data_IF_410813869947
#
_entry.id   IF_410813869947
#
_cell.length_a   1.000
_cell.length_b   1.000
_cell.length_c   1.000
_cell.angle_alpha   90.00
_cell.angle_beta   90.00
_cell.angle_gamma   90.00
#
_symmetry.space_group_name_H-M   'P 1'
#
loop_
_entity.id
_entity.type
_entity.pdbx_description
1 polymer ?
#
# COMPACT_ATOMS: atom_id res chain seq x y z
N UNK A 1 -2.39 73.06 27.23
CA UNK A 1 -2.90 73.11 28.13
C UNK A 1 -3.37 72.37 28.77
N UNK A 2 -2.33 73.05 29.96
CA UNK A 2 -2.73 72.92 31.46
C UNK A 2 -3.44 71.18 32.16
N UNK A 3 -2.29 70.44 33.07
CA UNK A 3 -2.78 69.71 34.37
C UNK A 3 -2.96 71.24 35.24
N UNK A 4 -3.93 70.55 36.55
CA UNK A 4 -3.58 69.71 37.37
C UNK A 4 -5.08 68.75 37.96
N UNK A 5 -4.45 67.70 38.69
CA UNK A 5 -4.96 67.61 40.46
C UNK A 5 -6.25 67.58 41.05
N UNK A 6 -6.74 66.42 42.12
CA UNK A 6 -7.07 66.15 43.32
C UNK A 6 -8.32 65.43 43.06
N UNK A 7 -8.46 64.47 43.71
CA UNK A 7 -8.19 63.96 45.21
C UNK A 7 -9.10 63.36 45.75
N UNK A 8 -9.29 62.22 46.28
CA UNK A 8 -10.33 62.19 47.69
C UNK A 8 -9.88 60.68 47.52
N UNK A 9 -9.46 60.45 49.03
CA UNK A 9 -8.81 59.58 50.27
C UNK A 9 -10.11 58.90 50.84
N UNK A 10 -9.80 57.60 50.99
CA UNK A 10 -10.82 57.10 52.17
C UNK A 10 -10.24 55.70 52.95
N UNK A 11 -9.30 55.68 54.14
CA UNK A 11 -8.80 54.63 54.73
C UNK A 11 -9.83 53.24 55.28
N UNK A 12 -9.07 52.33 55.15
CA UNK A 12 -9.31 51.23 55.97
C UNK A 12 -9.65 51.17 57.63
N UNK A 13 -10.24 50.10 57.82
CA UNK A 13 -9.55 49.39 59.01
C UNK A 13 -9.34 47.71 58.70
N UNK A 14 -8.22 47.70 58.72
CA UNK A 14 -7.83 45.69 58.65
C UNK A 14 -8.97 44.77 59.67
N UNK A 15 -9.28 43.90 59.31
CA UNK A 15 -9.30 42.37 60.80
C UNK A 15 -8.97 41.32 60.02
N UNK A 16 -7.45 40.92 60.43
CA UNK A 16 -6.77 39.56 60.04
C UNK A 16 -7.55 38.55 60.65
N UNK A 17 -7.57 37.15 59.58
CA UNK A 17 -7.35 36.13 60.09
C UNK A 17 -6.23 34.83 59.25
N UNK A 18 -5.48 34.28 60.06
CA UNK A 18 -4.17 33.72 59.36
C UNK A 18 -4.89 32.25 58.64
N UNK A 19 -4.00 31.30 57.94
CA UNK A 19 -3.37 29.75 57.98
C UNK A 19 -4.68 29.09 56.22
N UNK A 20 -3.38 29.29 55.55
CA UNK A 20 -2.27 28.43 55.43
C UNK A 20 -2.45 27.33 54.46
N UNK A 21 -2.11 27.02 53.40
CA UNK A 21 -1.94 25.66 52.56
C UNK A 21 -1.48 26.05 51.27
N UNK A 22 -0.55 26.18 51.04
CA UNK A 22 0.22 26.44 49.65
C UNK A 22 0.37 25.03 48.79
N UNK A 23 -0.23 25.04 47.44
CA UNK A 23 0.49 24.46 46.69
C UNK A 23 1.38 24.81 45.21
N UNK A 24 2.14 24.24 44.93
CA UNK A 24 2.90 24.72 44.03
C UNK A 24 1.80 24.93 42.28
N UNK A 25 2.54 25.58 41.94
CA UNK A 25 2.60 25.95 40.36
C UNK A 25 3.51 24.84 39.75
N UNK A 26 3.19 24.36 38.80
CA UNK A 26 4.01 23.26 37.99
C UNK A 26 3.67 23.28 36.59
N UNK A 27 4.97 23.27 35.39
CA UNK A 27 4.75 23.58 34.44
C UNK A 27 4.35 22.00 33.34
N UNK A 28 3.04 23.14 32.50
CA UNK A 28 2.43 22.24 31.74
C UNK A 28 3.51 21.33 30.31
N UNK A 29 3.74 20.19 30.74
CA UNK A 29 4.08 19.75 29.44
C UNK A 29 2.92 18.48 28.85
N UNK A 30 3.12 18.75 27.56
CA UNK A 30 1.90 18.20 27.23
C UNK A 30 2.68 17.55 26.10
N UNK A 31 2.23 15.99 26.40
CA UNK A 31 2.71 14.49 26.23
C UNK A 31 1.29 14.64 25.30
N UNK A 32 1.14 14.71 24.25
CA UNK A 32 0.01 13.95 23.18
C UNK A 32 0.16 12.56 23.05
N UNK A 33 -0.19 11.39 24.57
CA UNK A 33 -0.11 10.23 24.26
C UNK A 33 -1.32 9.99 22.78
N UNK A 34 -0.34 9.16 21.81
CA UNK A 34 -0.93 8.63 21.01
C UNK A 34 -1.52 7.64 21.41
N UNK A 35 -2.56 7.36 21.62
CA UNK A 35 -3.44 6.41 22.26
C UNK A 35 -3.62 4.91 21.24
N UNK A 36 -2.96 4.25 21.10
CA UNK A 36 -2.88 3.32 20.17
C UNK A 36 -3.98 2.50 20.58
N UNK A 37 -5.02 2.27 19.71
CA UNK A 37 -6.36 1.43 20.12
C UNK A 37 -5.69 0.62 20.10
N UNK A 38 -5.72 -0.30 20.60
CA UNK A 38 -5.17 -1.86 20.31
C UNK A 38 -6.32 -2.61 19.88
N UNK A 39 -6.45 -2.92 18.44
CA UNK A 39 -7.37 -3.28 17.55
C UNK A 39 -7.23 -4.47 17.96
N UNK A 40 -7.66 -5.62 18.68
CA UNK A 40 -7.86 -7.07 18.56
C UNK A 40 -8.05 -7.81 17.72
N UNK A 41 -8.53 -7.54 16.58
CA UNK A 41 -8.74 -7.86 15.07
C UNK A 41 -8.90 -7.56 14.29
N UNK A 42 -7.91 -7.52 12.79
CA UNK A 42 -8.24 -6.50 12.08
C UNK A 42 -9.30 -7.21 10.51
N UNK A 43 -9.93 -6.17 9.98
CA UNK A 43 -10.27 -7.11 8.71
C UNK A 43 -9.22 -6.88 7.72
N UNK A 44 -8.93 -8.31 7.31
CA UNK A 44 -7.68 -8.25 5.99
C UNK A 44 -8.78 -9.19 4.87
N UNK A 45 -9.29 -8.31 3.66
CA UNK A 45 -9.91 -9.10 2.63
C UNK A 45 -11.03 -9.92 3.17
N UNK A 46 -12.06 -9.21 4.19
CA UNK A 46 -13.30 -9.65 5.22
C UNK A 46 -12.80 -10.80 5.98
N UNK A 47 -11.77 -11.13 6.07
CA UNK A 47 -11.62 -11.61 7.81
C UNK A 47 -10.90 -11.46 8.64
N UNK A 48 -11.49 -11.89 9.83
CA UNK A 48 -10.97 -11.02 11.08
C UNK A 48 -9.99 -11.75 11.52
N UNK A 49 -8.91 -11.24 11.72
CA UNK A 49 -7.56 -11.91 12.05
C UNK A 49 -7.05 -11.06 13.24
N UNK A 50 -6.87 -11.90 14.38
CA UNK A 50 -5.84 -11.06 15.73
C UNK A 50 -4.50 -11.44 15.50
N UNK A 51 -4.30 -10.44 16.69
CA UNK A 51 -3.10 -10.37 16.89
C UNK A 51 -2.16 -12.05 16.75
N UNK A 52 -2.96 -12.74 17.93
CA UNK A 52 -2.17 -13.79 18.34
C UNK A 52 -2.24 -14.81 17.00
N UNK A 53 -2.85 -14.53 16.25
CA UNK A 53 -2.75 -15.59 15.01
C UNK A 53 -1.87 -15.24 14.20
N UNK A 54 -1.36 -13.63 14.00
CA UNK A 54 -0.16 -13.29 13.08
C UNK A 54 1.05 -13.59 14.00
N UNK A 55 0.86 -13.41 15.06
CA UNK A 55 2.79 -12.91 15.94
C UNK A 55 2.18 -13.89 16.72
N UNK A 56 2.64 -15.34 16.43
CA UNK A 56 2.45 -16.77 17.15
C UNK A 56 4.24 -17.24 17.61
N UNK A 57 3.82 -18.01 18.29
CA UNK A 57 4.81 -18.45 19.25
C UNK A 57 5.64 -19.42 18.61
N UNK A 58 5.77 -18.89 17.25
CA UNK A 58 6.50 -19.91 15.79
C UNK A 58 8.00 -19.93 15.52
N UNK A 59 9.15 -21.07 15.97
CA UNK A 59 9.78 -20.69 15.52
C UNK A 59 10.57 -20.22 14.01
N UNK A 60 9.50 -20.30 13.04
CA UNK A 60 9.77 -19.31 11.99
C UNK A 60 8.83 -18.27 11.90
N UNK A 61 8.20 -17.69 12.72
CA UNK A 61 7.59 -16.31 12.72
C UNK A 61 8.57 -15.26 12.74
N UNK A 62 8.39 -14.27 11.90
CA UNK A 62 9.89 -13.13 11.80
C UNK A 62 8.76 -12.25 11.79
N UNK A 63 7.71 -11.71 12.00
CA UNK A 63 7.05 -10.55 11.69
C UNK A 63 6.91 -9.40 12.99
N UNK A 64 7.94 -8.36 13.24
CA UNK A 64 8.01 -8.01 14.25
C UNK A 64 6.46 -6.65 14.61
N UNK A 65 6.47 -6.46 15.74
CA UNK A 65 4.89 -5.64 16.25
C UNK A 65 5.07 -4.49 15.20
N UNK A 66 5.91 -3.71 14.45
CA UNK A 66 6.56 -2.52 13.88
C UNK A 66 5.42 -2.46 12.55
N UNK A 67 5.89 -3.97 11.75
CA UNK A 67 4.97 -4.17 10.65
C UNK A 67 3.61 -5.01 10.62
N UNK A 68 3.45 -5.68 12.04
CA UNK A 68 1.65 -5.70 11.96
C UNK A 68 0.95 -4.64 12.54
N UNK A 69 1.65 -3.61 13.36
CA UNK A 69 0.63 -2.18 13.16
C UNK A 69 0.99 -1.34 11.89
N UNK A 70 1.43 -1.91 10.52
CA UNK A 70 1.45 -1.51 9.52
C UNK A 70 -0.22 -2.12 8.99
N UNK A 71 -0.30 -3.66 9.28
CA UNK A 71 -1.47 -4.61 8.73
C UNK A 71 -2.73 -3.98 8.79
N UNK A 72 -3.68 -4.26 7.24
CA UNK A 72 -4.88 -3.13 7.51
C UNK A 72 -5.23 -1.56 7.54
N UNK A 73 -4.02 -1.06 7.01
CA UNK A 73 -4.12 0.45 6.85
C UNK A 73 -4.68 0.81 5.65
N UNK A 74 -4.48 -0.27 4.48
CA UNK A 74 -4.87 0.10 3.12
C UNK A 74 -5.41 1.30 2.76
N UNK A 75 -3.69 2.16 2.58
CA UNK A 75 -3.99 3.58 2.22
C UNK A 75 -4.37 3.81 0.94
N UNK A 76 -3.85 2.87 -0.17
CA UNK A 76 -4.66 2.98 -1.37
C UNK A 76 -6.21 2.90 -1.58
N UNK A 77 -6.82 2.35 -0.84
CA UNK A 77 -8.78 2.49 -0.85
C UNK A 77 -8.56 3.63 0.49
N UNK A 78 -8.09 4.95 0.27
CA UNK A 78 -8.28 6.13 1.02
C UNK A 78 -8.32 7.59 0.10
N UNK A 79 -9.83 7.61 -0.37
CA UNK A 79 -9.66 8.80 -1.57
C UNK A 79 -8.47 10.07 -1.58
N UNK A 80 -8.34 10.17 -0.63
CA UNK A 80 -7.59 11.54 -0.49
C UNK A 80 -6.10 11.34 -0.19
N UNK A 81 -5.96 9.80 -0.02
CA UNK A 81 -4.36 9.63 0.06
C UNK A 81 -3.74 9.66 -0.97
N UNK A 82 -2.16 10.20 -1.14
CA UNK A 82 -1.65 10.48 -2.66
C UNK A 82 -1.49 9.05 -3.06
N UNK A 83 -1.64 7.56 -2.60
CA UNK A 83 -1.48 6.41 -2.61
C UNK A 83 -3.33 6.13 -3.95
N UNK A 84 -4.11 6.64 -3.20
CA UNK A 84 -5.15 6.27 -3.65
C UNK A 84 -5.58 7.42 -4.88
N UNK A 85 -5.18 8.56 -4.83
CA UNK A 85 -5.14 9.14 -5.81
C UNK A 85 -4.52 8.61 -7.42
N UNK A 86 -3.74 8.49 -6.72
CA UNK A 86 -2.48 7.54 -7.84
C UNK A 86 -3.47 6.41 -8.46
N UNK A 87 -3.94 5.33 -7.54
CA UNK A 87 -4.55 4.39 -7.45
C UNK A 87 -5.62 4.44 -8.66
N UNK A 88 -6.81 5.65 -8.14
CA UNK A 88 -7.85 5.50 -9.02
C UNK A 88 -7.24 6.66 -10.27
N UNK A 89 -6.53 7.50 -10.30
CA UNK A 89 -5.97 8.04 -11.54
C UNK A 89 -5.71 6.70 -12.87
N UNK A 90 -4.98 5.44 -12.26
CA UNK A 90 -5.06 4.36 -12.92
C UNK A 90 -6.05 3.89 -13.17
N UNK A 91 -7.05 3.35 -12.31
CA UNK A 91 -8.79 2.96 -12.71
C UNK A 91 -9.31 3.75 -13.44
N UNK A 92 -9.17 4.73 -13.58
CA UNK A 92 -9.89 5.95 -14.32
C UNK A 92 -9.29 5.22 -15.79
N UNK A 93 -8.07 5.37 -15.92
CA UNK A 93 -7.35 5.03 -17.73
C UNK A 93 -8.34 4.27 -17.76
N UNK A 94 -8.44 2.78 -16.91
CA UNK A 94 -8.49 1.32 -17.62
C UNK A 94 -10.06 1.53 -17.84
N UNK A 95 -11.20 1.89 -16.84
CA UNK A 95 -12.48 2.33 -16.76
C UNK A 95 -12.93 3.27 -18.97
N UNK A 96 -11.94 4.39 -19.05
CA UNK A 96 -12.29 5.17 -20.01
C UNK A 96 -11.39 4.59 -21.33
N UNK A 97 -10.80 3.42 -21.18
CA UNK A 97 -10.12 2.83 -22.72
C UNK A 97 -10.72 1.12 -22.68
N UNK A 98 -11.05 0.89 -21.36
CA UNK A 98 -11.22 -0.38 -21.47
C UNK A 98 -12.79 -1.06 -20.65
N UNK A 99 -14.07 -0.18 -21.15
CA UNK A 99 -14.99 -0.37 -20.38
C UNK A 99 -15.44 -1.69 -20.23
N UNK A 100 -16.11 -2.01 -18.70
CA UNK A 100 -16.19 -2.97 -18.07
C UNK A 100 -15.70 -4.21 -18.66
N UNK A 101 -14.37 -4.15 -18.74
CA UNK A 101 -13.47 -5.05 -19.63
C UNK A 101 -12.45 -5.46 -17.92
N UNK A 102 -11.77 -4.66 -17.53
CA UNK A 102 -11.17 -4.90 -16.27
C UNK A 102 -12.11 -4.76 -14.76
N UNK A 103 -12.21 -6.18 -14.04
CA UNK A 103 -12.37 -6.50 -12.61
C UNK A 103 -11.08 -5.58 -11.81
N UNK A 104 -11.40 -5.31 -10.97
CA UNK A 104 -11.02 -4.48 -9.55
C UNK A 104 -10.95 -4.72 -8.36
N UNK A 105 -9.62 -5.48 -7.63
CA UNK A 105 -9.50 -6.25 -6.81
C UNK A 105 -8.69 -4.84 -6.07
N UNK A 106 -9.32 -4.46 -5.12
CA UNK A 106 -7.92 -3.50 -3.72
C UNK A 106 -7.78 -4.08 -2.26
N UNK A 107 -8.74 -5.19 -2.31
CA UNK A 107 -8.92 -5.35 -0.57
C UNK A 107 -8.20 -6.81 -0.74
N UNK A 108 -7.94 -7.61 -1.32
CA UNK A 108 -7.54 -8.93 -1.56
C UNK A 108 -6.31 -9.36 0.08
N UNK A 109 -6.72 -10.63 0.55
CA UNK A 109 -5.77 -10.63 2.01
C UNK A 109 -4.34 -10.66 2.01
N UNK A 110 -4.00 -9.64 2.56
CA UNK A 110 -2.38 -9.65 2.31
C UNK A 110 -1.47 -10.86 2.95
N UNK A 111 -1.98 -11.75 3.66
CA UNK A 111 -1.57 -13.16 4.15
C UNK A 111 -2.12 -14.56 3.22
N UNK A 112 -0.80 -14.85 2.58
CA UNK A 112 -1.26 -15.36 2.07
C UNK A 112 -0.47 -16.94 2.14
N UNK A 113 -0.57 -18.11 1.42
CA UNK A 113 0.19 -19.37 1.61
C UNK A 113 1.33 -19.11 0.64
N UNK A 114 2.65 -19.84 1.38
CA UNK A 114 4.00 -19.40 0.60
C UNK A 114 3.98 -19.98 -0.64
N UNK A 115 2.50 -21.39 -1.24
CA UNK A 115 2.44 -21.61 -2.54
C UNK A 115 2.29 -20.09 -3.16
N UNK A 116 1.04 -19.94 -2.87
CA UNK A 116 0.46 -18.47 -3.53
C UNK A 116 1.39 -17.14 -3.78
N UNK A 117 2.40 -17.46 -2.75
CA UNK A 117 3.01 -15.76 -3.19
C UNK A 117 4.56 -16.45 -4.30
N UNK A 118 4.87 -17.60 -4.01
CA UNK A 118 5.77 -18.08 -4.65
C UNK A 118 5.89 -19.59 -5.78
N UNK A 119 5.06 -20.59 -5.44
CA UNK A 119 5.34 -21.96 -6.11
C UNK A 119 4.29 -21.25 -7.32
N UNK A 120 2.90 -21.05 -7.38
CA UNK A 120 1.99 -20.79 -8.26
C UNK A 120 2.48 -20.07 -9.80
N UNK A 121 3.64 -18.84 -9.13
CA UNK A 121 3.96 -17.73 -9.56
C UNK A 121 5.32 -18.34 -10.11
N UNK A 122 5.86 -19.82 -10.53
CA UNK A 122 7.03 -20.13 -10.65
C UNK A 122 8.32 -19.64 -9.83
N UNK A 123 8.41 -18.83 -8.97
CA UNK A 123 9.98 -18.80 -8.17
C UNK A 123 10.14 -19.76 -7.41
N UNK A 124 11.49 -20.53 -7.74
CA UNK A 124 11.75 -21.82 -7.68
C UNK A 124 12.10 -22.21 -5.47
N UNK A 125 11.86 -22.75 -4.80
CA UNK A 125 12.39 -23.39 -3.69
C UNK A 125 13.22 -22.89 -3.01
N UNK A 126 14.62 -23.10 -3.75
CA UNK A 126 16.29 -22.43 -3.52
C UNK A 126 16.65 -21.03 -4.16
N UNK A 127 15.12 -20.02 -4.18
CA UNK A 127 15.10 -18.72 -4.68
C UNK A 127 15.47 -17.95 -3.60
N UNK A 128 16.34 -16.52 -3.43
CA UNK A 128 17.17 -15.78 -2.63
C UNK A 128 15.80 -15.57 -1.88
N UNK A 129 14.85 -14.69 -2.67
CA UNK A 129 13.17 -13.86 -2.24
C UNK A 129 12.79 -14.87 -1.03
N UNK A 130 12.66 -16.19 -1.33
CA UNK A 130 12.06 -17.19 -0.45
C UNK A 130 13.01 -16.92 1.35
N UNK A 131 13.92 -16.82 1.64
CA UNK A 131 14.83 -16.48 2.74
C UNK A 131 14.19 -15.93 3.64
N UNK A 132 14.42 -15.93 4.91
CA UNK A 132 13.72 -15.30 6.00
C UNK A 132 14.43 -14.04 6.27
N UNK A 133 15.14 -14.01 5.36
CA UNK A 133 15.99 -12.16 5.39
C UNK A 133 15.67 -11.15 4.65
N UNK A 134 14.61 -11.41 3.70
CA UNK A 134 13.88 -11.10 2.17
C UNK A 134 12.47 -10.95 2.22
N UNK A 135 11.80 -12.10 3.17
CA UNK A 135 10.33 -12.36 3.56
C UNK A 135 9.59 -12.78 5.04
N UNK A 136 8.77 -11.90 4.92
CA UNK A 136 8.06 -12.08 6.05
C UNK A 136 7.32 -13.43 6.56
N UNK A 137 7.69 -14.50 7.36
CA UNK A 137 6.73 -15.53 7.59
C UNK A 137 6.21 -15.00 8.48
N UNK A 138 4.84 -15.76 8.77
CA UNK A 138 3.92 -15.76 9.82
C UNK A 138 4.18 -17.42 10.26
N UNK A 139 4.15 -18.36 9.74
CA UNK A 139 5.38 -19.81 9.89
C UNK A 139 5.58 -20.39 8.48
N UNK A 140 5.55 -21.45 8.99
CA UNK A 140 6.36 -22.20 7.50
C UNK A 140 5.72 -22.36 6.37
N UNK A 141 4.59 -21.85 6.36
CA UNK A 141 3.60 -22.46 5.26
C UNK A 141 3.03 -21.01 5.07
N UNK A 142 2.60 -20.01 5.78
CA UNK A 142 2.75 -18.90 5.57
C UNK A 142 3.52 -17.93 5.35
N UNK A 143 3.18 -16.50 4.86
CA UNK A 143 3.60 -15.00 4.58
C UNK A 143 3.32 -13.80 4.24
N UNK A 144 3.56 -12.82 4.37
CA UNK A 144 2.99 -11.18 4.41
C UNK A 144 3.37 -11.33 2.71
N UNK A 145 2.36 -11.05 1.97
CA UNK A 145 2.27 -11.27 0.45
C UNK A 145 3.80 -10.04 0.21
N UNK A 146 4.53 -10.86 -0.87
CA UNK A 146 5.74 -9.62 -2.21
C UNK A 146 5.54 -9.21 -2.53
N UNK A 147 4.52 -9.84 -3.07
CA UNK A 147 3.67 -8.50 -4.79
C UNK A 147 2.21 -9.71 -4.97
N UNK A 148 1.75 -8.31 -5.05
CA UNK A 148 -0.10 -9.10 -5.78
C UNK A 148 0.03 -10.47 -6.47
N UNK A 149 0.83 -10.33 -7.45
CA UNK A 149 0.82 -11.89 -8.23
C UNK A 149 0.33 -12.90 -7.79
N UNK A 150 0.59 -12.59 -6.04
CA UNK A 150 0.10 -14.55 -5.34
C UNK A 150 -1.32 -14.35 -5.31
N UNK A 151 -2.10 -13.79 -5.84
CA UNK A 151 -3.27 -13.92 -5.94
C UNK A 151 -3.91 -14.17 -7.75
N UNK A 152 -3.23 -14.06 -8.43
CA UNK A 152 -3.44 -14.24 -10.06
C UNK A 152 -3.69 -15.46 -9.99
N UNK A 153 -3.22 -16.93 -9.77
CA UNK A 153 -3.29 -18.38 -10.20
C UNK A 153 -4.39 -18.26 -9.67
N UNK A 154 -4.98 -17.65 -8.45
CA UNK A 154 -6.52 -18.12 -7.59
C UNK A 154 -7.83 -17.31 -8.38
N UNK A 155 -7.14 -15.89 -8.59
CA UNK A 155 -8.23 -15.40 -9.84
C UNK A 155 -8.41 -16.14 -11.09
N UNK A 156 -7.62 -15.86 -11.85
CA UNK A 156 -7.22 -17.23 -12.85
C UNK A 156 -8.30 -18.45 -13.41
N UNK A 157 -7.99 -18.79 -12.13
CA UNK A 157 -8.89 -20.50 -11.46
C UNK A 157 -9.94 -20.22 -11.80
N UNK A 158 -10.90 -18.97 -10.81
CA UNK A 158 -12.24 -18.12 -10.15
C UNK A 158 -12.62 -17.81 -11.72
N UNK A 159 -12.21 -17.44 -12.30
CA UNK A 159 -12.67 -17.30 -14.38
C UNK A 159 -12.30 -15.73 -14.56
N UNK A 160 -11.69 -15.13 -13.49
CA UNK A 160 -10.84 -13.44 -13.84
C UNK A 160 -10.05 -13.63 -15.30
N UNK A 161 -10.26 -13.13 -16.18
CA UNK A 161 -9.35 -13.18 -17.13
C UNK A 161 -8.84 -11.89 -17.30
N UNK A 162 -9.10 -11.09 -17.12
CA UNK A 162 -8.95 -9.82 -17.63
C UNK A 162 -9.03 -8.57 -15.79
N UNK A 163 -8.02 -8.43 -15.21
CA UNK A 163 -8.31 -8.11 -13.89
C UNK A 163 -7.15 -6.64 -13.34
N UNK A 164 -7.57 -5.81 -12.93
CA UNK A 164 -6.26 -5.09 -11.66
C UNK A 164 -6.28 -5.41 -10.32
N UNK A 165 -5.35 -5.54 -9.88
CA UNK A 165 -4.76 -5.85 -8.15
C UNK A 165 -3.70 -5.14 -7.87
N UNK A 166 -4.81 -4.44 -7.03
CA UNK A 166 -3.80 -3.61 -6.26
C UNK A 166 -3.87 -3.60 -4.61
N UNK A 167 -2.85 -3.64 -3.98
CA UNK A 167 -2.29 -3.58 -2.53
C UNK A 167 -1.57 -3.11 -1.98
N UNK A 168 -1.18 -3.71 -0.28
CA UNK A 168 0.36 -3.11 -0.07
C UNK A 168 0.82 -4.42 0.37
N UNK A 169 1.86 -4.24 -0.28
CA UNK A 169 3.44 -5.98 -0.27
C UNK A 169 4.14 -5.61 0.85
N UNK A 170 4.51 -6.67 1.45
CA UNK A 170 5.74 -6.96 1.91
C UNK A 170 7.23 -7.38 1.91
N UNK A 171 8.02 -7.17 2.27
CA UNK A 171 9.44 -7.44 2.04
C UNK A 171 10.33 -6.95 3.05
N UNK A 172 11.41 -7.69 3.65
CA UNK A 172 11.94 -7.53 5.04
C UNK A 172 13.54 -6.35 4.23
N UNK A 173 13.18 -5.27 3.27
CA UNK A 173 14.01 -4.65 2.80
C UNK A 173 14.73 -3.79 4.11
N UNK A 174 16.11 -3.05 3.82
CA UNK A 174 16.75 -1.98 4.80
C UNK A 174 15.81 -0.64 4.19
N UNK A 175 15.62 -0.27 5.67
CA UNK A 175 14.63 1.27 5.50
C UNK A 175 16.47 2.51 5.11
N UNK A 176 15.64 2.50 4.19
CA UNK A 176 16.56 4.22 3.56
C UNK A 176 15.33 5.13 2.60
N UNK A 177 15.97 5.46 1.82
CA UNK A 177 15.66 7.04 1.17
C UNK A 177 14.56 6.26 0.25
N UNK A 178 14.85 5.00 -0.21
CA UNK A 178 14.43 4.12 -1.75
C UNK A 178 13.54 3.12 -1.45
N UNK A 179 13.67 2.35 -0.33
CA UNK A 179 13.26 1.35 0.29
C UNK A 179 12.68 1.28 1.68
N UNK A 180 11.67 0.39 1.53
CA UNK A 180 10.59 0.77 2.96
C UNK A 180 9.77 -0.55 2.65
N UNK A 181 10.17 -0.96 3.97
CA UNK A 181 9.50 -2.65 3.86
C UNK A 181 7.88 -2.85 3.77
N UNK A 182 6.97 -2.26 3.94
CA UNK A 182 5.64 -1.82 3.27
C UNK A 182 5.66 -0.89 2.24
N UNK A 183 5.66 -1.47 0.61
CA UNK A 183 5.04 -0.52 -0.27
C UNK A 183 3.89 -1.04 -1.20
N UNK A 184 3.15 -0.87 -1.85
CA UNK A 184 1.82 -0.78 -2.45
C UNK A 184 2.38 -0.89 -3.98
N UNK A 185 1.56 -1.90 -4.56
CA UNK A 185 1.52 -2.53 -6.03
C UNK A 185 0.61 -2.47 -6.40
N UNK A 186 0.49 -2.20 -7.74
CA UNK A 186 -0.69 -2.38 -8.57
C UNK A 186 -0.35 -3.19 -9.79
N UNK A 187 -0.92 -4.72 -10.28
CA UNK A 187 -0.82 -5.29 -11.27
C UNK A 187 -1.67 -5.41 -12.24
N UNK A 188 -1.70 -5.46 -13.28
CA UNK A 188 -2.81 -5.56 -14.66
C UNK A 188 -2.68 -7.14 -15.36
N UNK A 189 -3.64 -7.86 -15.28
CA UNK A 189 -3.56 -9.33 -16.18
C UNK A 189 -4.63 -8.87 -17.26
N UNK A 190 -4.51 -9.92 -18.47
CA UNK A 190 -5.10 -10.00 -19.42
C UNK A 190 -4.97 -10.92 -19.98
N UNK A 191 -6.05 -12.09 -20.15
CA UNK A 191 -5.64 -13.00 -20.79
C UNK A 191 -6.36 -13.28 -22.10
N UNK A 192 -5.71 -13.27 -23.18
CA UNK A 192 -6.79 -13.29 -24.60
C UNK A 192 -6.58 -15.04 -25.54
N UNK A 193 -8.12 -15.60 -25.76
CA UNK A 193 -8.58 -16.57 -26.35
C UNK A 193 -7.80 -16.36 -27.98
N UNK A 194 -7.76 -17.27 -28.62
CA UNK A 194 -7.71 -17.49 -29.63
C UNK A 194 -8.72 -16.94 -30.80
N UNK A 195 -9.83 -16.47 -30.47
CA UNK A 195 -10.56 -15.52 -30.93
C UNK A 195 -10.34 -14.30 -31.19
N UNK A 196 -9.60 -13.56 -29.88
CA UNK A 196 -8.85 -12.45 -29.97
C UNK A 196 -8.09 -11.80 -31.12
N UNK A 197 -7.08 -12.85 -31.27
CA UNK A 197 -6.39 -12.71 -32.42
C UNK A 197 -5.75 -13.71 -33.58
N UNK A 198 -6.70 -14.44 -33.98
CA UNK A 198 -6.54 -15.70 -35.05
C UNK A 198 -7.29 -14.69 -36.24
N UNK A 199 -7.84 -13.36 -36.30
CA UNK A 199 -8.38 -12.57 -37.36
C UNK A 199 -7.70 -11.72 -37.84
N UNK A 200 -6.65 -11.54 -36.39
CA UNK A 200 -5.51 -10.33 -36.90
C UNK A 200 -4.13 -10.63 -37.87
N UNK A 201 -4.16 -12.11 -38.29
CA UNK A 201 -3.40 -12.92 -38.95
C UNK A 201 -1.82 -12.71 -38.37
N UNK A 202 -1.66 -12.00 -37.15
CA UNK A 202 -0.74 -12.33 -36.38
C UNK A 202 -0.50 -13.50 -35.02
N UNK A 203 0.03 -13.64 -34.37
CA UNK A 203 0.51 -14.88 -33.71
C UNK A 203 0.39 -14.41 -32.18
N UNK A 204 0.30 -15.25 -31.58
CA UNK A 204 -0.57 -14.75 -30.28
C UNK A 204 0.27 -14.01 -29.22
N UNK A 205 1.30 -14.52 -29.37
CA UNK A 205 2.31 -13.40 -28.55
C UNK A 205 2.47 -11.79 -29.47
N UNK A 206 2.68 -12.04 -30.44
CA UNK A 206 2.72 -10.43 -31.18
C UNK A 206 1.79 -10.37 -31.10
N UNK A 207 0.61 -10.60 -30.98
CA UNK A 207 -0.50 -9.66 -30.66
C UNK A 207 -1.06 -9.07 -28.89
N UNK A 208 -0.06 -10.33 -27.96
CA UNK A 208 -0.19 -9.64 -26.67
C UNK A 208 0.61 -8.68 -26.36
N UNK A 209 1.87 -8.87 -26.53
CA UNK A 209 2.86 -7.92 -26.82
C UNK A 209 2.37 -6.22 -27.42
N UNK A 210 1.94 -6.27 -28.60
CA UNK A 210 1.36 -4.95 -29.32
C UNK A 210 0.37 -4.55 -28.18
N UNK A 211 -0.86 -5.45 -27.62
CA UNK A 211 -1.67 -5.17 -26.92
C UNK A 211 -1.20 -4.54 -25.55
N UNK A 212 0.21 -5.09 -25.32
CA UNK A 212 0.62 -5.03 -23.81
C UNK A 212 1.25 -3.29 -24.21
N UNK A 213 2.07 -2.83 -25.39
CA UNK A 213 2.47 -1.77 -25.60
C UNK A 213 1.67 -0.84 -25.57
N UNK A 214 0.27 -1.10 -26.25
CA UNK A 214 -0.65 0.38 -26.62
C UNK A 214 -0.98 -0.05 -25.14
N UNK A 215 -1.39 -0.30 -24.38
CA UNK A 215 -1.90 -0.33 -22.97
C UNK A 215 -1.11 0.51 -21.76
N UNK A 216 0.21 0.66 -21.93
CA UNK A 216 1.22 0.79 -21.21
C UNK A 216 1.43 2.22 -21.70
N UNK A 217 1.84 2.41 -22.76
CA UNK A 217 1.70 4.08 -23.89
C UNK A 217 0.76 4.86 -22.92
N UNK A 218 -0.05 4.06 -23.18
CA UNK A 218 -1.68 4.94 -23.18
C UNK A 218 -1.82 5.02 -22.05
N UNK A 219 -1.26 4.48 -20.74
CA UNK A 219 -1.58 4.39 -19.30
C UNK A 219 -0.54 5.46 -19.32
N UNK A 220 0.58 5.44 -19.81
CA UNK A 220 1.90 6.45 -19.54
C UNK A 220 1.67 8.11 -19.61
N UNK A 221 0.81 8.40 -21.48
CA UNK A 221 0.19 9.64 -21.53
C UNK A 221 -0.66 9.77 -20.52
N UNK A 222 -1.83 8.81 -19.82
CA UNK A 222 -2.74 9.37 -19.13
C UNK A 222 -2.15 10.57 -17.74
N UNK A 223 -0.92 9.07 -17.11
CA UNK A 223 -0.79 9.41 -15.82
C UNK A 223 0.07 11.03 -15.96
N UNK A 224 1.13 11.16 -16.91
CA UNK A 224 2.09 12.31 -16.83
C UNK A 224 1.76 13.19 -18.28
N UNK A 225 0.99 12.80 -19.34
CA UNK A 225 0.56 13.57 -20.43
C UNK A 225 1.18 13.70 -21.56
N UNK A 226 1.16 14.29 -22.50
CA UNK A 226 2.03 14.20 -23.96
C UNK A 226 3.46 14.39 -24.02
N UNK A 227 4.49 13.10 -23.62
CA UNK A 227 5.64 12.66 -23.58
C UNK A 227 5.98 13.35 -24.98
N UNK A 228 6.05 14.81 -25.30
CA UNK A 228 6.76 15.24 -26.61
C UNK A 228 8.27 15.72 -26.76
N UNK A 229 9.25 14.26 -26.82
CA UNK A 229 10.36 14.16 -26.94
C UNK A 229 11.58 13.26 -26.45
N UNK A 230 10.51 12.40 -25.14
CA UNK A 230 11.08 11.59 -24.09
C UNK A 230 10.67 10.03 -24.79
N UNK A 231 9.41 9.85 -25.62
CA UNK A 231 9.21 8.88 -25.75
C UNK A 231 9.87 7.68 -26.82
N UNK A 232 10.39 8.24 -27.78
CA UNK A 232 11.53 7.53 -28.25
C UNK A 232 12.44 6.89 -27.64
N UNK A 233 13.37 7.51 -27.19
CA UNK A 233 14.16 6.76 -25.46
C UNK A 233 13.69 5.75 -24.71
N UNK A 234 11.96 5.51 -24.88
CA UNK A 234 11.54 4.93 -24.03
C UNK A 234 11.24 3.16 -24.62
N UNK A 235 10.58 3.66 -26.38
CA UNK A 235 10.39 2.54 -26.95
C UNK A 235 11.68 2.07 -27.72
N UNK A 236 12.66 2.58 -27.33
CA UNK A 236 13.99 1.72 -27.81
C UNK A 236 14.95 1.34 -26.60
N UNK A 237 14.41 1.50 -25.44
CA UNK A 237 14.35 0.68 -23.74
C UNK A 237 13.55 -0.68 -23.72
N UNK A 238 12.12 -0.55 -24.62
CA UNK A 238 11.55 -1.61 -23.86
C UNK A 238 11.47 -2.72 -25.04
N UNK A 239 12.14 -2.70 -26.56
CA UNK A 239 12.22 -3.51 -27.67
C UNK A 239 13.70 -3.96 -26.70
N UNK A 240 14.52 -4.06 -25.58
CA UNK A 240 16.02 -4.44 -25.03
C UNK A 240 14.81 -5.80 -24.02
N UNK A 241 13.65 -5.79 -23.79
CA UNK A 241 13.11 -6.32 -22.65
C UNK A 241 12.24 -7.91 -23.58
N UNK A 242 11.93 -7.37 -24.84
CA UNK A 242 11.95 -8.84 -25.58
C UNK A 242 12.83 -9.65 -26.08
N UNK A 243 14.05 -9.46 -25.37
CA UNK A 243 15.57 -10.31 -25.72
C UNK A 243 15.33 -11.22 -24.28
N UNK A 244 15.28 -10.75 -22.89
CA UNK A 244 14.72 -11.49 -21.66
C UNK A 244 13.88 -12.06 -20.80
N UNK A 245 12.88 -12.31 -21.90
CA UNK A 245 11.95 -13.78 -21.80
C UNK A 245 12.42 -14.38 -22.85
#
# INVERSE_FOLDING_TARGET
LYLPKNGIRLRIPFSSFSSSSSLPVDRVHHHKRRQSVLVSALELGGLKISKEEIVRDDPTNNIPDTIFAKLGMQLHRRNQHPLGILKNAIYDYFDTNYPDKFDKFDDLCPIVSVRQNFDEVLVPADHVSRSYNDTYYVDSQTVLRCHTSAHQAELLRNGYTHFLDTGDVYRRDSIDSTHYPVFHQMEGVGVFAPNDWEASGTDATSHAAEALKKCLEGLAQHLFGSMDGSFGLWSDRTRNIEKKW
#
